data_IF_370327657729
#
_entry.id   IF_370327657729
#
_cell.length_a   1.000
_cell.length_b   1.000
_cell.length_c   1.000
_cell.angle_alpha   90.00
_cell.angle_beta   90.00
_cell.angle_gamma   90.00
#
_symmetry.space_group_name_H-M   'P 1'
#
loop_
_entity.id
_entity.type
_entity.pdbx_description
1 polymer ?
#
# COMPACT_ATOMS: atom_id res chain seq x y z
N UNK A 1 -64.20 -45.66 -14.05
CA UNK A 1 -64.23 -44.45 -14.60
C UNK A 1 -62.64 -43.65 -13.42
N UNK A 2 -61.81 -43.52 -13.99
CA UNK A 2 -60.58 -43.36 -13.13
C UNK A 2 -60.21 -41.80 -13.09
N UNK A 3 -60.25 -40.87 -12.24
CA UNK A 3 -60.37 -39.35 -12.38
C UNK A 3 -58.89 -39.50 -11.99
N UNK A 4 -58.05 -38.85 -12.86
CA UNK A 4 -56.51 -38.22 -13.04
C UNK A 4 -56.74 -37.07 -12.18
N UNK A 5 -55.90 -36.68 -11.22
CA UNK A 5 -55.99 -35.69 -11.06
C UNK A 5 -54.49 -34.96 -11.39
N UNK A 6 -54.42 -33.98 -12.04
CA UNK A 6 -53.10 -33.22 -12.39
C UNK A 6 -52.88 -32.56 -11.43
N UNK A 7 -52.06 -32.96 -10.67
CA UNK A 7 -50.85 -31.48 -9.99
C UNK A 7 -49.87 -30.68 -10.59
N UNK A 8 -50.22 -29.42 -10.90
CA UNK A 8 -49.40 -28.48 -11.41
C UNK A 8 -48.63 -28.24 -10.44
N UNK A 9 -47.39 -28.67 -10.52
CA UNK A 9 -46.28 -27.86 -10.07
C UNK A 9 -45.80 -27.35 -10.23
N UNK A 10 -46.08 -25.35 -9.24
CA UNK A 10 -45.78 -24.28 -10.00
C UNK A 10 -44.33 -24.22 -9.27
N UNK A 11 -43.33 -24.06 -10.18
CA UNK A 11 -41.82 -23.46 -9.60
C UNK A 11 -42.01 -21.96 -9.53
N UNK A 12 -42.30 -21.92 -8.54
CA UNK A 12 -41.71 -20.19 -8.26
C UNK A 12 -40.43 -19.90 -8.37
N UNK A 13 -39.44 -20.05 -9.68
CA UNK A 13 -38.15 -19.79 -9.70
C UNK A 13 -38.21 -18.07 -8.80
N UNK A 14 -37.67 -18.56 -7.77
CA UNK A 14 -36.84 -16.79 -6.69
C UNK A 14 -35.32 -16.43 -7.39
N UNK A 15 -35.71 -16.05 -8.71
CA UNK A 15 -34.98 -14.85 -9.04
C UNK A 15 -34.27 -13.89 -8.11
N UNK A 16 -33.18 -14.41 -7.04
CA UNK A 16 -32.43 -14.08 -6.04
C UNK A 16 -31.53 -12.95 -7.21
N UNK A 17 -32.32 -11.61 -7.14
CA UNK A 17 -31.06 -10.66 -7.60
C UNK A 17 -30.01 -10.72 -6.70
N UNK A 18 -28.69 -10.99 -7.23
CA UNK A 18 -28.10 -11.05 -6.46
C UNK A 18 -27.90 -9.43 -5.67
N UNK A 19 -27.51 -9.51 -4.52
CA UNK A 19 -27.83 -7.94 -3.89
C UNK A 19 -26.41 -8.19 -3.96
N UNK A 20 -26.03 -6.86 -4.48
CA UNK A 20 -24.20 -6.34 -4.41
C UNK A 20 -24.22 -6.50 -3.00
N UNK A 21 -22.35 -6.61 -3.00
CA UNK A 21 -21.89 -6.66 -2.19
C UNK A 21 -20.16 -6.01 -1.74
N UNK A 22 -19.74 -6.50 -0.99
CA UNK A 22 -18.19 -6.38 -1.22
C UNK A 22 -17.93 -7.34 -2.06
N UNK A 23 -17.09 -6.75 -3.04
CA UNK A 23 -16.41 -7.16 -4.23
C UNK A 23 -14.99 -7.88 -3.50
N UNK A 24 -14.18 -6.54 -3.15
CA UNK A 24 -12.78 -6.80 -2.91
C UNK A 24 -12.84 -6.26 -1.52
N UNK A 25 -11.45 -6.76 -0.64
CA UNK A 25 -10.91 -5.78 0.51
C UNK A 25 -12.22 -6.33 1.32
N UNK A 26 -12.09 -5.31 2.39
CA UNK A 26 -11.33 -3.87 2.84
C UNK A 26 -9.76 -4.16 2.86
N UNK A 27 -9.68 -2.95 2.35
CA UNK A 27 -8.21 -2.40 2.55
C UNK A 27 -8.29 -1.40 3.72
N UNK A 28 -6.86 -1.15 4.56
CA UNK A 28 -6.69 0.06 5.42
C UNK A 28 -5.53 0.51 5.16
N UNK A 29 -5.12 1.84 4.58
CA UNK A 29 -3.94 2.69 3.85
C UNK A 29 -4.16 3.70 4.81
N UNK A 30 -3.24 4.89 4.24
CA UNK A 30 -2.71 6.30 5.00
C UNK A 30 -2.68 6.13 6.17
N UNK A 31 -2.44 4.98 7.18
CA UNK A 31 -2.67 4.66 8.77
C UNK A 31 -1.72 6.04 9.41
N UNK A 32 -1.97 6.86 10.32
CA UNK A 32 -0.98 7.48 10.78
C UNK A 32 -1.48 7.18 12.20
N UNK A 33 -0.90 7.93 12.91
CA UNK A 33 -1.03 8.58 14.61
C UNK A 33 -2.43 8.35 15.19
N UNK A 34 -3.50 9.37 14.14
CA UNK A 34 -4.75 10.52 14.37
C UNK A 34 -5.75 9.75 13.31
N UNK A 35 -5.80 8.64 12.44
CA UNK A 35 -6.39 8.36 11.58
C UNK A 35 -5.91 7.39 10.56
N UNK A 36 -6.94 6.44 10.16
CA UNK A 36 -6.44 5.58 8.74
C UNK A 36 -7.84 5.40 7.49
N UNK A 37 -7.26 4.99 6.68
CA UNK A 37 -7.90 5.49 5.68
C UNK A 37 -8.98 4.22 4.89
N UNK A 38 -10.06 3.74 4.60
CA UNK A 38 -10.86 2.63 4.67
C UNK A 38 -10.68 2.74 3.25
N UNK A 39 -10.41 1.31 2.32
CA UNK A 39 -11.11 1.24 0.95
C UNK A 39 -11.40 -0.11 0.74
N UNK A 40 -12.31 -0.29 -0.19
CA UNK A 40 -12.90 -1.49 -0.78
C UNK A 40 -13.86 -1.54 -2.26
N UNK A 41 -14.00 -2.40 -2.98
CA UNK A 41 -14.35 -2.62 -3.98
C UNK A 41 -15.73 -3.17 -3.62
N UNK A 42 -17.28 -2.18 -4.60
CA UNK A 42 -18.09 -2.95 -4.48
C UNK A 42 -18.98 -3.80 -5.90
N UNK A 43 -19.85 -4.60 -6.18
CA UNK A 43 -19.85 -5.55 -7.42
C UNK A 43 -21.29 -4.53 -8.64
N UNK A 44 -21.99 -3.46 -7.95
CA UNK A 44 -22.60 -2.10 -8.33
C UNK A 44 -21.87 -1.08 -7.92
N UNK A 45 -21.99 -0.02 -8.77
CA UNK A 45 -21.75 1.70 -7.66
C UNK A 45 -22.65 1.76 -6.94
N UNK A 46 -22.36 2.72 -5.93
CA UNK A 46 -23.19 2.88 -4.64
C UNK A 46 -22.97 3.88 -3.74
N UNK A 47 -23.83 4.01 -3.16
CA UNK A 47 -23.55 4.96 -1.74
C UNK A 47 -22.60 3.80 -0.49
N UNK A 48 -21.86 4.81 -0.12
CA UNK A 48 -20.68 3.57 0.71
C UNK A 48 -20.13 4.61 2.13
N UNK A 49 -20.35 3.02 3.24
CA UNK A 49 -19.70 3.97 4.43
C UNK A 49 -19.11 3.06 5.39
N UNK A 50 -18.23 3.43 5.99
CA UNK A 50 -17.93 2.72 7.66
C UNK A 50 -18.53 2.66 8.63
N UNK A 51 -19.01 1.39 8.89
CA UNK A 51 -19.42 1.46 10.54
C UNK A 51 -18.80 1.30 11.51
N UNK A 52 -18.97 1.80 12.37
CA UNK A 52 -17.96 1.80 13.33
C UNK A 52 -19.04 0.92 15.03
N UNK A 53 -17.83 0.48 15.79
CA UNK A 53 -18.39 -0.70 17.12
C UNK A 53 -19.62 -0.02 17.73
N UNK A 54 -19.74 1.65 18.35
CA UNK A 54 -20.57 2.25 18.52
C UNK A 54 -22.12 2.65 17.63
N UNK A 55 -22.56 1.99 16.41
CA UNK A 55 -22.73 2.03 15.81
C UNK A 55 -22.99 3.70 14.78
N UNK A 56 -22.45 4.41 14.99
CA UNK A 56 -21.93 5.50 14.20
C UNK A 56 -21.30 5.04 12.93
N UNK A 57 -21.80 5.52 11.51
CA UNK A 57 -21.44 4.97 10.33
C UNK A 57 -20.90 6.49 9.40
N UNK A 58 -19.91 6.32 9.17
CA UNK A 58 -19.33 7.39 8.46
C UNK A 58 -19.12 7.30 6.93
N UNK A 59 -19.79 8.17 6.58
CA UNK A 59 -20.44 8.45 5.29
C UNK A 59 -19.27 8.73 4.17
N UNK A 60 -19.19 7.89 2.97
CA UNK A 60 -18.13 8.57 1.95
C UNK A 60 -19.13 9.66 1.37
N UNK A 61 -18.18 11.16 0.97
CA UNK A 61 -18.59 12.30 0.88
C UNK A 61 -17.89 13.00 -0.44
N UNK A 62 -18.33 13.80 -1.52
CA UNK A 62 -17.34 14.84 -1.62
C UNK A 62 -18.47 16.23 -1.37
N UNK A 63 -17.55 17.43 -1.31
CA UNK A 63 -18.45 18.61 -1.36
C UNK A 63 -19.57 18.76 -0.65
N UNK A 64 -19.83 18.09 0.30
CA UNK A 64 -21.16 17.73 1.18
C UNK A 64 -22.08 16.88 1.03
N UNK A 65 -22.07 16.28 -0.12
CA UNK A 65 -22.72 14.93 -1.16
C UNK A 65 -22.35 13.35 -0.11
N UNK A 66 -23.05 12.58 -0.49
CA UNK A 66 -22.68 11.48 -0.45
C UNK A 66 -22.55 10.95 -1.89
N UNK A 67 -21.68 10.29 -2.29
CA UNK A 67 -20.77 9.87 -3.79
C UNK A 67 -21.57 8.56 -3.86
N UNK A 68 -21.54 8.34 -5.43
CA UNK A 68 -21.54 6.72 -5.81
C UNK A 68 -20.88 6.06 -6.35
N UNK A 69 -19.72 5.05 -5.88
CA UNK A 69 -18.91 4.66 -6.95
C UNK A 69 -18.56 2.89 -6.56
N UNK A 70 -17.90 2.61 -7.62
CA UNK A 70 -17.47 1.10 -6.98
C UNK A 70 -16.29 1.00 -6.43
N UNK A 71 -15.17 1.86 -6.60
CA UNK A 71 -13.97 1.97 -5.57
C UNK A 71 -14.31 2.75 -4.67
N UNK A 72 -14.55 2.47 -3.24
CA UNK A 72 -15.26 3.60 -2.06
C UNK A 72 -13.55 4.06 -1.49
N UNK A 73 -13.81 5.04 -1.04
CA UNK A 73 -12.88 5.58 0.19
C UNK A 73 -13.61 6.07 1.16
N UNK A 74 -12.99 5.84 2.43
CA UNK A 74 -13.68 6.38 3.82
C UNK A 74 -12.53 6.56 4.87
N UNK A 75 -12.33 8.03 5.06
CA UNK A 75 -11.19 8.20 5.83
C UNK A 75 -12.04 8.56 7.01
N UNK A 76 -11.45 7.99 8.63
CA UNK A 76 -11.72 8.07 9.70
C UNK A 76 -10.49 8.79 10.33
N UNK A 77 -10.68 9.91 11.04
CA UNK A 77 -9.93 11.08 11.60
C UNK A 77 -10.22 11.04 13.23
N UNK A 78 -9.38 11.51 14.00
CA UNK A 78 -9.63 12.02 15.07
C UNK A 78 -9.42 10.77 16.20
N UNK A 79 -8.45 10.04 15.72
CA UNK A 79 -8.63 8.46 16.44
C UNK A 79 -6.85 8.85 17.22
N UNK A 80 -6.92 8.17 18.26
CA UNK A 80 -5.58 8.10 19.39
C UNK A 80 -4.68 7.58 18.67
N UNK A 81 -3.32 7.54 18.85
CA UNK A 81 -2.32 6.87 18.90
C UNK A 81 -2.27 5.42 19.22
N UNK A 82 -2.09 4.47 18.90
CA UNK A 82 -2.49 3.19 19.43
C UNK A 82 -3.80 2.67 19.74
N UNK A 83 -4.77 3.67 18.78
CA UNK A 83 -6.44 3.30 19.23
C UNK A 83 -6.51 2.06 18.12
N UNK A 84 -7.25 1.04 19.04
CA UNK A 84 -7.70 -0.31 18.56
C UNK A 84 -9.14 0.31 17.47
N UNK A 85 -9.28 0.08 16.63
CA UNK A 85 -10.64 0.81 15.73
C UNK A 85 -11.02 -0.76 15.68
N UNK A 86 -12.58 -1.17 15.54
CA UNK A 86 -13.77 -1.86 15.39
C UNK A 86 -14.17 -1.66 13.96
N UNK A 87 -14.59 -2.18 12.83
CA UNK A 87 -15.19 -1.34 11.97
C UNK A 87 -15.63 -2.38 10.68
N UNK A 88 -16.89 -2.38 10.05
CA UNK A 88 -17.38 -2.86 9.24
C UNK A 88 -17.39 -1.68 7.87
N UNK A 89 -17.69 -2.16 6.72
CA UNK A 89 -18.18 -1.41 5.19
C UNK A 89 -19.07 -1.89 5.48
N UNK A 90 -20.22 -0.90 4.11
CA UNK A 90 -21.06 -1.30 4.11
C UNK A 90 -21.85 0.02 2.94
N UNK A 91 -22.58 -0.46 2.19
CA UNK A 91 -22.69 0.81 1.12
C UNK A 91 -25.33 0.42 0.89
N UNK A 92 -24.91 1.18 0.42
CA UNK A 92 -26.85 1.08 -0.65
C UNK A 92 -25.85 1.30 -1.81
N UNK A 93 -26.94 0.03 -2.54
CA UNK A 93 -26.88 0.11 -4.16
C UNK A 93 -27.38 1.25 -5.01
N UNK A 94 -26.86 1.45 -6.42
CA UNK A 94 -27.33 2.65 -7.48
C UNK A 94 -27.99 1.56 -8.15
N UNK A 95 -29.46 1.77 -7.79
CA UNK A 95 -30.30 0.85 -9.11
C UNK A 95 -30.37 1.43 -10.26
N UNK A 96 -30.68 3.29 -10.10
CA UNK A 96 -31.39 3.70 -11.29
C UNK A 96 -30.78 5.22 -11.15
N UNK A 97 -29.66 5.76 -12.24
CA UNK A 97 -29.19 6.99 -12.31
C UNK A 97 -30.10 7.99 -13.29
N UNK A 98 -30.38 7.13 -13.90
CA UNK A 98 -31.55 7.85 -15.47
C UNK A 98 -31.81 9.17 -14.76
N UNK A 99 -32.10 9.52 -13.70
CA UNK A 99 -32.83 10.86 -13.05
C UNK A 99 -31.60 11.56 -12.63
N UNK A 100 -30.84 12.14 -13.23
CA UNK A 100 -30.06 12.90 -12.06
C UNK A 100 -29.97 13.60 -10.83
N UNK A 101 -31.22 14.11 -10.61
CA UNK A 101 -31.76 14.83 -9.32
C UNK A 101 -32.33 13.90 -8.61
N UNK A 102 -32.72 12.74 -8.89
CA UNK A 102 -33.07 12.03 -7.62
C UNK A 102 -33.27 10.37 -8.49
N UNK A 103 -31.93 9.80 -8.22
CA UNK A 103 -31.26 8.57 -8.52
C UNK A 103 -32.16 7.67 -7.57
N UNK A 104 -32.10 6.43 -8.10
CA UNK A 104 -32.79 5.37 -7.14
C UNK A 104 -31.80 4.33 -6.33
N UNK A 105 -32.20 4.13 -5.02
CA UNK A 105 -31.12 3.19 -4.35
C UNK A 105 -31.99 1.74 -4.10
N UNK A 106 -31.26 0.95 -4.08
CA UNK A 106 -31.66 -0.28 -3.61
C UNK A 106 -31.20 -0.97 -2.56
N UNK A 107 -30.94 -2.40 -2.15
CA UNK A 107 -30.62 -2.65 -0.99
C UNK A 107 -29.53 -2.11 -0.06
N UNK A 108 -29.02 -2.16 0.74
CA UNK A 108 -28.08 -2.30 2.29
C UNK A 108 -26.95 -3.96 1.72
N UNK A 109 -26.21 -3.82 1.70
CA UNK A 109 -25.06 -4.17 2.22
C UNK A 109 -24.35 -4.19 3.03
N UNK A 110 -24.01 -5.14 3.89
CA UNK A 110 -23.06 -4.83 4.98
C UNK A 110 -22.04 -5.97 4.96
N UNK A 111 -20.60 -5.76 5.01
CA UNK A 111 -19.35 -6.42 5.43
C UNK A 111 -19.42 -7.18 6.53
N UNK A 112 -17.65 -7.84 6.67
CA UNK A 112 -17.67 -8.73 8.44
C UNK A 112 -16.85 -7.93 8.98
N UNK A 113 -16.87 -8.00 10.31
CA UNK A 113 -16.24 -6.81 11.39
C UNK A 113 -14.75 -7.31 11.12
N UNK A 114 -13.89 -5.84 11.15
CA UNK A 114 -12.47 -6.23 11.15
C UNK A 114 -12.25 -5.20 12.43
N UNK A 115 -10.66 -5.42 12.61
CA UNK A 115 -10.57 -4.53 13.78
C UNK A 115 -9.12 -3.91 12.99
N UNK A 116 -8.14 -2.77 13.24
CA UNK A 116 -6.76 -2.48 12.67
C UNK A 116 -7.02 -1.30 14.08
N UNK A 117 -5.08 -1.24 14.18
CA UNK A 117 -4.82 -0.27 14.74
C UNK A 117 -3.97 1.30 14.32
N UNK A 118 -4.20 1.85 14.87
CA UNK A 118 -3.69 3.65 14.33
C UNK A 118 -1.72 3.19 14.58
N UNK A 119 -0.97 3.99 14.10
CA UNK A 119 0.22 3.89 14.53
C UNK A 119 0.59 4.43 16.00
N UNK A 120 1.52 3.81 17.46
CA UNK A 120 1.88 4.79 18.21
C UNK A 120 3.43 5.10 18.02
N UNK A 121 3.30 5.95 17.78
CA UNK A 121 5.07 6.42 18.30
C UNK A 121 5.68 6.09 20.00
N UNK A 122 4.64 5.56 20.94
CA UNK A 122 5.20 5.14 21.77
C UNK A 122 5.26 3.52 22.30
N UNK A 123 4.70 2.73 21.22
CA UNK A 123 5.58 1.56 20.93
C UNK A 123 6.39 1.20 21.38
N UNK A 124 6.79 0.21 21.70
CA UNK A 124 8.03 -0.16 22.21
C UNK A 124 8.96 -1.20 21.05
N UNK A 125 8.50 -1.91 20.30
CA UNK A 125 8.90 -2.62 19.10
C UNK A 125 8.31 -1.69 17.60
N UNK A 126 8.69 -2.30 16.73
CA UNK A 126 8.40 -2.23 15.15
C UNK A 126 8.43 -3.69 14.15
N UNK A 127 7.12 -3.54 13.60
CA UNK A 127 7.50 -4.92 12.87
C UNK A 127 6.81 -4.71 11.29
N UNK A 128 7.48 -5.02 10.25
CA UNK A 128 6.32 -5.05 9.38
C UNK A 128 6.93 -5.64 7.80
N UNK A 129 6.14 -6.04 7.15
CA UNK A 129 6.86 -7.17 6.02
C UNK A 129 6.26 -6.26 4.86
N UNK A 130 7.75 -6.42 4.20
CA UNK A 130 8.06 -5.82 2.52
C UNK A 130 7.56 -6.95 1.83
N UNK A 131 7.03 -6.83 0.53
CA UNK A 131 7.09 -6.98 -0.91
C UNK A 131 6.95 -6.22 -1.95
N UNK A 132 7.74 -6.58 -2.37
CA UNK A 132 8.22 -5.97 -3.96
C UNK A 132 8.70 -7.20 -5.08
N UNK A 133 8.59 -6.42 -6.75
CA UNK A 133 9.08 -7.25 -7.85
C UNK A 133 7.85 -8.65 -8.22
N UNK A 134 6.47 -8.08 -7.40
CA UNK A 134 5.63 -9.68 -8.12
C UNK A 134 5.37 -9.87 -9.54
N UNK A 135 5.10 -8.62 -10.22
CA UNK A 135 5.14 -8.62 -11.94
C UNK A 135 3.85 -10.05 -11.86
N UNK A 136 2.76 -9.39 -11.78
CA UNK A 136 1.31 -10.34 -11.90
C UNK A 136 1.45 -11.60 -11.47
N UNK A 137 2.43 -11.94 -10.41
CA UNK A 137 2.69 -13.04 -10.00
C UNK A 137 1.76 -13.96 -9.04
N UNK A 138 0.44 -13.52 -9.23
CA UNK A 138 -0.21 -13.80 -8.34
C UNK A 138 -0.43 -15.06 -6.83
N UNK A 139 -0.10 -16.22 -7.36
CA UNK A 139 0.38 -17.35 -6.90
C UNK A 139 1.24 -17.11 -5.93
N UNK A 140 2.17 -16.86 -6.35
CA UNK A 140 3.60 -16.27 -5.40
C UNK A 140 3.40 -15.25 -4.15
N UNK A 141 2.52 -14.37 -4.79
CA UNK A 141 2.00 -13.28 -3.71
C UNK A 141 1.17 -13.66 -2.82
N UNK A 142 0.27 -14.73 -3.08
CA UNK A 142 -0.66 -15.53 -1.85
C UNK A 142 0.40 -16.31 -1.42
N UNK A 143 0.98 -17.26 -1.59
CA UNK A 143 2.01 -17.86 -0.96
C UNK A 143 2.95 -16.89 0.26
N UNK A 144 3.32 -16.13 -0.21
CA UNK A 144 4.17 -14.92 0.26
C UNK A 144 3.47 -14.28 1.64
N UNK A 145 1.72 -13.94 1.01
CA UNK A 145 1.24 -13.26 2.04
C UNK A 145 0.43 -14.89 2.82
N UNK A 146 0.69 -15.45 3.19
CA UNK A 146 -0.11 -16.64 3.90
C UNK A 146 0.94 -16.96 4.49
N UNK A 147 2.03 -16.47 4.27
CA UNK A 147 2.92 -16.72 5.79
C UNK A 147 3.10 -15.79 6.65
N UNK A 148 2.49 -14.76 6.28
CA UNK A 148 2.45 -13.25 7.17
C UNK A 148 2.08 -13.88 8.92
N UNK A 149 2.62 -13.25 9.84
CA UNK A 149 1.97 -13.59 11.40
C UNK A 149 1.43 -12.28 11.34
N UNK A 150 -0.04 -12.28 11.34
CA UNK A 150 -1.09 -11.10 11.14
C UNK A 150 -1.05 -10.71 12.90
N UNK A 151 -0.30 -11.57 13.75
CA UNK A 151 -0.77 -11.18 15.53
C UNK A 151 0.70 -10.35 15.43
N UNK A 152 1.73 -10.41 14.91
CA UNK A 152 2.54 -9.60 15.45
C UNK A 152 3.20 -8.66 14.07
N UNK A 153 2.63 -8.17 13.44
CA UNK A 153 3.15 -7.09 11.74
C UNK A 153 2.22 -6.41 12.27
N UNK A 154 2.94 -5.11 12.35
CA UNK A 154 2.32 -3.50 12.94
C UNK A 154 1.23 -2.98 11.31
N UNK A 155 2.73 -3.46 10.19
CA UNK A 155 1.91 -2.73 8.80
C UNK A 155 2.26 -3.71 7.73
N UNK A 156 2.17 -3.78 6.82
CA UNK A 156 2.46 -4.53 5.14
C UNK A 156 3.00 -2.98 4.20
N UNK A 157 3.77 -3.53 3.86
CA UNK A 157 4.63 -2.60 2.54
C UNK A 157 4.62 -3.21 1.78
N UNK A 158 3.90 -2.68 0.43
CA UNK A 158 4.56 -3.04 -0.96
C UNK A 158 5.24 -1.58 -1.50
N UNK A 159 6.42 -2.41 -1.74
CA UNK A 159 7.65 -1.68 -2.25
C UNK A 159 7.60 -1.66 -3.48
N UNK A 160 6.66 -1.79 -4.21
CA UNK A 160 6.74 -1.48 -6.00
C UNK A 160 6.70 -2.66 -6.77
N UNK A 161 5.97 -2.32 -7.93
CA UNK A 161 6.77 -3.68 -9.25
C UNK A 161 5.66 -4.50 -8.37
N UNK A 162 4.32 -4.24 -8.03
CA UNK A 162 3.16 -5.51 -8.18
C UNK A 162 2.29 -5.97 -9.11
N UNK A 163 1.99 -4.85 -9.91
CA UNK A 163 1.83 -5.18 -11.14
C UNK A 163 2.68 -5.16 -11.72
N UNK A 164 2.87 -5.18 -12.90
CA UNK A 164 3.65 -5.40 -14.27
C UNK A 164 3.28 -3.95 -15.04
N UNK A 165 2.25 -3.35 -14.94
CA UNK A 165 1.83 -2.04 -15.64
C UNK A 165 0.51 -1.29 -14.82
N UNK A 166 0.27 -0.22 -15.04
CA UNK A 166 -1.14 0.76 -14.76
C UNK A 166 -2.05 0.75 -15.82
N UNK A 167 -2.17 -0.03 -16.86
CA UNK A 167 -2.68 0.08 -17.58
C UNK A 167 -4.24 -1.10 -17.34
N UNK A 168 -4.27 -1.51 -16.70
CA UNK A 168 -5.97 -2.38 -15.76
C UNK A 168 -6.20 -1.52 -15.50
N UNK A 169 -8.00 -1.99 -15.78
CA UNK A 169 -8.90 -1.41 -15.21
C UNK A 169 -9.04 -2.23 -13.60
N UNK A 170 -10.23 -1.06 -12.80
CA UNK A 170 -9.94 -1.24 -11.50
C UNK A 170 -10.26 -2.56 -10.85
N UNK A 171 -11.02 -3.26 -11.34
CA UNK A 171 -10.92 -4.66 -11.00
C UNK A 171 -10.15 -5.52 -10.99
N UNK A 172 -9.53 -5.41 -12.41
CA UNK A 172 -8.01 -6.00 -12.43
C UNK A 172 -6.99 -5.82 -11.72
N UNK A 173 -6.47 -4.62 -11.38
CA UNK A 173 -5.68 -3.78 -11.24
C UNK A 173 -6.31 -4.19 -9.11
N UNK A 174 -6.88 -4.38 -8.97
CA UNK A 174 -7.66 -4.54 -7.11
C UNK A 174 -7.22 -6.20 -7.31
N UNK A 175 -7.30 -7.15 -7.98
CA UNK A 175 -6.81 -8.47 -8.15
C UNK A 175 -5.84 -8.63 -8.07
N UNK A 176 -4.79 -7.88 -8.90
CA UNK A 176 -3.48 -8.08 -8.96
C UNK A 176 -2.92 -7.46 -7.67
N UNK A 177 -3.16 -6.37 -7.17
CA UNK A 177 -2.49 -5.41 -6.17
C UNK A 177 -2.79 -6.33 -4.54
N UNK A 178 -4.50 -6.31 -4.25
CA UNK A 178 -5.32 -6.73 -3.07
C UNK A 178 -5.51 -7.46 -2.78
N UNK A 179 -6.19 -8.28 -3.52
CA UNK A 179 -6.98 -9.76 -3.54
C UNK A 179 -5.73 -10.64 -3.23
N UNK A 180 -4.85 -11.05 -3.74
CA UNK A 180 -3.58 -12.08 -2.80
C UNK A 180 -3.17 -12.11 -1.60
N UNK A 181 -3.91 -10.39 -1.24
CA UNK A 181 -3.28 -10.50 0.39
C UNK A 181 -4.35 -10.98 1.23
N UNK A 182 -5.28 -11.54 0.70
CA UNK A 182 -6.75 -11.50 1.52
C UNK A 182 -6.81 -10.75 2.59
N UNK A 183 -7.37 -11.51 3.95
CA UNK A 183 -8.31 -9.92 4.83
C UNK A 183 -7.07 -9.90 5.60
N UNK A 184 -5.55 -9.54 5.31
CA UNK A 184 -4.41 -9.06 6.31
C UNK A 184 -4.71 -7.93 6.27
N UNK A 185 -4.90 -6.75 4.88
CA UNK A 185 -4.98 -5.50 4.90
C UNK A 185 -6.16 -4.88 5.32
N UNK A 186 -7.25 -5.76 5.78
CA UNK A 186 -8.37 -5.39 6.86
C UNK A 186 -8.22 -5.37 8.15
N UNK A 187 -6.66 -5.49 8.79
CA UNK A 187 -6.40 -5.52 9.99
C UNK A 187 -5.08 -5.09 10.31
N UNK A 188 -4.46 -5.16 9.23
CA UNK A 188 -3.04 -4.33 9.11
C UNK A 188 -2.97 -3.94 8.08
N UNK A 189 -2.62 -2.25 8.66
CA UNK A 189 -2.09 -0.93 7.46
C UNK A 189 -1.55 -1.79 6.40
N UNK A 190 -2.25 -1.28 5.51
CA UNK A 190 -1.22 -1.40 3.85
C UNK A 190 -0.26 -0.61 3.69
N UNK A 191 0.90 -0.07 3.37
CA UNK A 191 1.12 1.19 2.73
C UNK A 191 1.91 1.08 1.67
N UNK A 192 2.50 1.54 1.02
CA UNK A 192 2.71 1.82 -0.58
C UNK A 192 3.64 2.72 -0.79
N UNK A 193 4.94 2.00 -1.63
CA UNK A 193 6.05 2.89 -2.35
C UNK A 193 5.36 2.39 -4.07
N UNK A 194 5.94 3.25 -4.77
CA UNK A 194 5.17 2.75 -6.17
C UNK A 194 6.41 2.37 -6.86
N UNK A 195 6.68 1.22 -7.46
CA UNK A 195 7.32 0.89 -8.32
C UNK A 195 7.63 1.38 -10.01
N UNK A 196 8.57 1.64 -10.51
CA UNK A 196 8.59 2.24 -11.99
C UNK A 196 7.40 1.74 -12.66
N UNK A 197 6.80 0.32 -12.65
CA UNK A 197 6.18 -0.09 -13.31
C UNK A 197 4.70 0.03 -13.15
N UNK A 198 4.31 0.61 -12.03
CA UNK A 198 2.83 1.57 -11.56
C UNK A 198 3.02 2.67 -11.84
N UNK A 199 4.12 3.00 -12.55
CA UNK A 199 4.37 4.24 -13.36
C UNK A 199 3.97 4.04 -15.13
N UNK A 200 3.95 2.89 -15.38
CA UNK A 200 3.51 2.88 -16.79
C UNK A 200 2.48 2.41 -17.04
N UNK A 201 2.03 2.71 -18.12
CA UNK A 201 0.66 2.33 -18.83
C UNK A 201 -0.48 3.70 -18.52
N UNK A 202 -1.47 3.48 -18.85
CA UNK A 202 -2.45 4.68 -19.19
C UNK A 202 -3.80 4.84 -18.38
N UNK A 203 -3.20 4.50 -17.09
CA UNK A 203 -4.64 4.44 -15.66
C UNK A 203 -3.65 4.52 -14.84
N UNK A 204 -2.47 5.35 -14.37
CA UNK A 204 -1.75 5.46 -13.65
C UNK A 204 -2.30 6.23 -12.49
N UNK A 205 -2.79 7.28 -12.49
CA UNK A 205 -3.96 7.79 -11.78
C UNK A 205 -4.84 6.63 -10.68
N UNK A 206 -5.11 5.18 -11.05
CA UNK A 206 -6.00 4.73 -10.54
C UNK A 206 -4.84 4.08 -9.22
N UNK A 207 -3.43 3.66 -9.44
CA UNK A 207 -2.84 3.37 -8.51
C UNK A 207 -2.87 4.61 -7.08
N UNK A 208 -3.10 5.36 -7.57
CA UNK A 208 -2.82 6.48 -6.40
C UNK A 208 -4.89 7.00 -5.68
N UNK A 209 -5.59 6.48 -6.40
CA UNK A 209 -6.95 5.65 -5.82
C UNK A 209 -7.09 4.85 -5.08
N UNK A 210 -6.23 3.67 -5.31
CA UNK A 210 -5.97 2.75 -5.13
C UNK A 210 -5.52 2.47 -3.26
N UNK A 211 -4.16 3.31 -3.50
CA UNK A 211 -2.87 3.68 -2.38
C UNK A 211 -3.11 5.43 -2.03
N UNK A 212 -4.52 5.91 -1.04
CA UNK A 212 -4.75 7.21 -1.62
C UNK A 212 -3.58 7.50 -0.66
N UNK A 213 -3.13 8.16 -0.65
CA UNK A 213 -1.97 8.98 0.64
C UNK A 213 -1.98 10.77 0.07
N UNK A 214 -2.24 11.31 0.96
CA UNK A 214 -2.56 13.31 0.82
C UNK A 214 -1.64 13.96 1.41
N UNK A 215 -0.60 13.50 2.31
CA UNK A 215 0.08 14.52 3.04
C UNK A 215 1.85 13.61 2.65
N UNK A 216 2.51 14.32 1.97
CA UNK A 216 1.88 15.52 0.95
C UNK A 216 1.68 15.41 -0.10
N UNK A 217 2.20 13.75 -0.86
CA UNK A 217 1.78 13.46 -2.02
C UNK A 217 1.52 11.82 -2.13
N UNK A 218 0.73 11.23 -2.84
CA UNK A 218 0.06 10.22 -2.98
C UNK A 218 1.37 8.78 -2.96
N UNK A 219 2.55 9.23 -3.31
CA UNK A 219 4.14 8.40 -3.57
C UNK A 219 5.27 8.77 -2.87
N UNK A 220 5.65 9.83 -1.67
CA UNK A 220 6.51 10.36 -1.34
C UNK A 220 6.15 10.79 0.07
N UNK A 221 6.57 10.46 1.14
CA UNK A 221 5.84 10.42 2.64
C UNK A 221 6.25 10.47 3.41
N UNK A 222 6.31 10.81 5.09
CA UNK A 222 6.86 9.92 6.17
C UNK A 222 6.00 9.49 6.91
N UNK A 223 5.89 8.73 8.03
CA UNK A 223 5.53 8.23 9.04
C UNK A 223 6.41 7.61 10.34
N UNK A 224 5.72 7.31 11.19
CA UNK A 224 6.44 6.55 12.31
C UNK A 224 5.46 5.75 13.41
N UNK A 225 6.11 4.76 13.72
CA UNK A 225 5.86 3.78 14.48
C UNK A 225 6.53 3.10 15.61
N UNK A 226 5.90 3.19 16.70
CA UNK A 226 7.46 3.08 17.90
C UNK A 226 8.17 3.77 18.12
N UNK A 227 9.51 3.13 17.81
CA UNK A 227 10.70 4.22 17.61
C UNK A 227 11.62 4.22 16.03
N UNK A 228 10.58 3.57 15.42
CA UNK A 228 10.95 3.79 13.89
C UNK A 228 9.93 5.26 13.16
N UNK A 229 11.22 6.14 12.83
CA UNK A 229 10.76 6.69 11.55
C UNK A 229 11.15 6.30 10.76
N UNK A 230 10.03 6.34 9.25
CA UNK A 230 10.26 6.22 8.26
C UNK A 230 9.99 7.18 7.31
N UNK A 231 10.80 7.58 5.91
CA UNK A 231 10.61 8.23 4.59
C UNK A 231 10.45 7.11 3.51
N UNK A 232 9.57 7.54 2.33
CA UNK A 232 9.26 6.73 1.40
C UNK A 232 9.51 7.78 0.01
N UNK A 233 9.99 7.45 -0.42
CA UNK A 233 10.25 8.24 -2.04
C UNK A 233 10.04 7.14 -2.88
N UNK A 234 9.87 8.06 -4.16
CA UNK A 234 9.08 7.64 -5.38
C UNK A 234 10.46 7.86 -6.57
N UNK A 235 11.24 6.54 -6.49
CA UNK A 235 11.53 7.31 -8.23
C UNK A 235 11.27 7.56 -9.34
N UNK A 236 10.14 7.44 -9.55
CA UNK A 236 9.76 7.31 -11.23
C UNK A 236 9.63 5.74 -11.92
N UNK A 237 10.39 5.97 -12.48
CA UNK A 237 11.03 5.35 -13.58
C UNK A 237 12.51 5.02 -13.32
N UNK A 238 12.87 3.76 -14.01
CA UNK A 238 14.71 3.05 -13.90
C UNK A 238 15.32 3.86 -14.90
N UNK A 239 14.75 4.29 -15.83
CA UNK A 239 15.36 5.32 -16.97
C UNK A 239 15.37 6.36 -16.88
N UNK A 240 16.84 7.28 -17.62
CA UNK A 240 16.91 8.41 -17.77
C UNK A 240 15.83 9.45 -17.95
N UNK A 241 14.91 10.31 -17.28
CA UNK A 241 14.25 11.90 -18.01
C UNK A 241 14.73 11.82 -19.46
N UNK A 242 13.75 11.53 -20.34
CA UNK A 242 13.66 11.33 -22.32
C UNK A 242 13.72 10.33 -22.29
N UNK A 243 13.91 9.02 -21.68
CA UNK A 243 13.91 7.80 -22.43
C UNK A 243 13.08 7.32 -23.47
N UNK A 244 12.74 6.52 -24.30
CA UNK A 244 12.25 6.37 -25.35
C UNK A 244 10.82 5.70 -24.81
N UNK A 245 10.96 5.31 -23.39
CA UNK A 245 9.91 4.42 -22.78
C UNK A 245 8.21 5.34 -22.64
N UNK A 246 8.56 6.84 -22.45
CA UNK A 246 7.51 7.45 -22.40
C UNK A 246 7.41 8.26 -23.85
N UNK A 247 7.86 8.26 -24.61
CA UNK A 247 8.30 9.18 -25.53
C UNK A 247 8.42 10.55 -25.44
N UNK A 248 9.25 10.82 -23.91
CA UNK A 248 9.44 12.63 -23.60
C UNK A 248 8.40 12.93 -22.67
N UNK A 249 6.94 12.30 -22.55
CA UNK A 249 5.98 12.58 -21.80
C UNK A 249 6.70 12.72 -20.22
N UNK A 250 7.38 12.15 -20.14
CA UNK A 250 8.22 12.30 -18.43
C UNK A 250 8.30 13.35 -18.00
N UNK A 251 8.62 13.64 -16.94
CA UNK A 251 9.12 15.15 -15.99
C UNK A 251 10.09 14.94 -14.76
N UNK A 252 10.01 13.51 -14.57
CA UNK A 252 11.44 13.05 -13.37
C UNK A 252 11.76 13.71 -12.58
N UNK A 253 12.52 14.48 -13.80
CA UNK A 253 13.83 15.44 -12.68
C UNK A 253 13.31 16.38 -12.05
N UNK A 254 11.45 16.78 -12.41
CA UNK A 254 11.30 18.17 -11.81
C UNK A 254 10.74 17.61 -10.32
N UNK A 255 10.19 16.30 -10.37
CA UNK A 255 9.24 15.80 -9.68
C UNK A 255 10.61 14.88 -8.45
N UNK A 256 11.31 14.79 -9.27
CA UNK A 256 12.50 13.97 -8.00
C UNK A 256 13.30 15.26 -7.43
N UNK A 257 13.24 16.58 -7.92
CA UNK A 257 14.19 17.84 -6.81
C UNK A 257 12.91 18.11 -6.32
N UNK A 258 11.37 18.33 -6.38
CA UNK A 258 10.06 18.36 -5.48
C UNK A 258 10.45 17.42 -4.69
N UNK A 259 10.95 16.35 -4.36
CA UNK A 259 11.24 14.67 -3.44
C UNK A 259 11.96 15.58 -2.20
N UNK A 260 13.14 16.61 -2.88
CA UNK A 260 15.00 16.43 -2.32
C UNK A 260 14.38 17.91 -1.67
N UNK A 261 13.54 18.59 -1.83
CA UNK A 261 13.26 19.79 -1.42
C UNK A 261 12.35 19.70 -0.31
N UNK A 262 11.13 19.00 -0.26
CA UNK A 262 10.50 18.57 0.73
C UNK A 262 11.01 17.36 1.58
N UNK A 263 12.11 16.57 1.22
CA UNK A 263 12.59 15.63 2.27
C UNK A 263 13.11 16.51 2.97
N UNK A 264 13.87 17.29 2.81
CA UNK A 264 14.63 18.55 3.59
C UNK A 264 14.08 18.70 4.97
N UNK A 265 12.61 19.13 4.58
CA UNK A 265 11.84 20.08 5.61
C UNK A 265 11.41 18.92 6.38
N UNK A 266 10.74 17.44 5.89
CA UNK A 266 10.15 16.75 6.59
C UNK A 266 11.46 15.75 7.41
N UNK A 267 12.07 15.89 7.06
CA UNK A 267 13.54 15.37 8.15
C UNK A 267 13.64 15.93 8.89
N UNK A 268 13.47 17.41 8.97
CA UNK A 268 13.63 18.48 10.00
C UNK A 268 12.49 18.20 11.07
N UNK A 269 11.37 17.66 10.60
CA UNK A 269 10.59 17.98 11.59
C UNK A 269 10.93 16.57 12.81
N UNK A 270 10.36 17.24 14.00
CA UNK A 270 10.39 16.33 14.91
C UNK A 270 10.17 15.09 15.29
N UNK A 271 9.05 15.04 14.62
CA UNK A 271 8.76 13.20 14.71
C UNK A 271 9.80 12.02 13.62
N UNK A 272 10.37 12.78 12.91
CA UNK A 272 11.75 11.73 12.21
C UNK A 272 12.85 12.55 12.73
N UNK A 273 13.11 13.68 12.96
CA UNK A 273 14.60 13.77 13.44
C UNK A 273 14.69 13.26 14.57
N UNK A 274 13.67 13.30 15.81
CA UNK A 274 14.02 12.79 17.46
C UNK A 274 13.61 11.75 17.19
N UNK A 275 13.32 10.92 16.00
CA UNK A 275 13.12 9.14 16.08
C UNK A 275 14.61 8.39 16.32
N UNK A 276 14.46 7.47 17.03
CA UNK A 276 15.91 6.34 17.69
C UNK A 276 16.50 5.59 16.47
N UNK A 277 15.44 5.58 15.53
CA UNK A 277 15.73 4.79 14.12
C UNK A 277 15.04 5.39 13.23
N UNK A 278 15.86 5.14 11.98
CA UNK A 278 15.22 5.66 10.92
C UNK A 278 15.31 4.91 9.81
N UNK A 279 14.39 4.44 8.67
CA UNK A 279 14.70 4.05 7.79
C UNK A 279 14.13 4.56 6.43
N UNK A 280 14.57 4.62 5.76
CA UNK A 280 14.33 4.75 4.46
C UNK A 280 13.57 3.50 3.60
N UNK A 281 12.00 3.73 2.75
CA UNK A 281 12.04 2.95 2.13
C UNK A 281 11.72 3.34 0.35
N UNK A 282 12.23 2.97 -0.53
CA UNK A 282 11.85 2.98 -2.02
C UNK A 282 12.03 2.07 -2.96
N UNK A 283 11.32 2.07 -4.13
CA UNK A 283 11.78 0.78 -4.96
C UNK A 283 13.02 0.66 -5.72
N UNK A 284 13.54 1.91 -6.08
CA UNK A 284 14.69 2.00 -7.24
C UNK A 284 15.67 2.31 -6.41
N UNK A 285 16.90 1.56 -5.49
CA UNK A 285 17.73 1.63 -4.77
C UNK A 285 18.97 2.80 -5.12
N UNK A 286 18.69 4.16 -3.82
CA UNK A 286 19.99 4.83 -4.13
C UNK A 286 21.29 4.07 -4.00
N UNK A 287 21.84 3.46 -5.69
CA UNK A 287 23.33 2.99 -5.18
C UNK A 287 24.07 3.63 -6.46
N UNK A 288 25.33 3.57 -6.10
CA UNK A 288 26.44 3.60 -7.21
C UNK A 288 26.95 2.64 -7.46
N UNK A 289 27.10 1.88 -8.74
CA UNK A 289 27.63 0.98 -9.15
C UNK A 289 28.86 1.28 -10.50
N UNK A 290 29.77 1.44 -9.32
CA UNK A 290 31.34 2.53 -10.93
C UNK A 290 31.16 1.62 -12.17
N UNK A 291 31.36 0.02 -11.65
CA UNK A 291 31.61 -0.97 -13.37
C UNK A 291 30.55 -1.43 -14.08
N UNK A 292 28.83 -0.70 -13.89
CA UNK A 292 27.48 -0.30 -14.50
C UNK A 292 27.40 0.55 -15.09
N UNK A 293 27.51 0.64 -16.35
CA UNK A 293 26.62 2.05 -16.91
C UNK A 293 24.93 1.79 -17.14
N UNK A 294 24.41 0.80 -16.71
CA UNK A 294 23.02 0.28 -16.67
C UNK A 294 22.56 1.56 -15.71
N UNK A 295 23.12 1.16 -14.54
CA UNK A 295 22.59 2.08 -12.64
C UNK A 295 22.50 3.55 -13.17
N UNK A 296 21.88 4.52 -14.11
CA UNK A 296 22.30 6.06 -14.83
C UNK A 296 21.53 6.24 -13.10
N UNK A 297 20.34 6.07 -13.63
CA UNK A 297 19.45 6.68 -12.50
C UNK A 297 20.01 6.05 -10.65
N UNK A 298 19.81 5.47 -10.58
CA UNK A 298 20.67 4.72 -8.96
C UNK A 298 21.43 5.32 -8.55
N UNK A 299 22.79 5.53 -9.78
CA UNK A 299 23.66 6.50 -9.10
C UNK A 299 23.29 8.24 -9.30
N UNK A 300 22.32 8.65 -10.17
CA UNK A 300 21.87 10.13 -9.72
C UNK A 300 21.29 10.21 -8.11
N UNK A 301 20.33 9.26 -8.16
CA UNK A 301 19.96 9.14 -6.50
C UNK A 301 20.83 8.91 -5.49
N UNK A 302 21.97 8.03 -5.78
CA UNK A 302 22.97 7.83 -4.70
C UNK A 302 23.41 9.65 -4.74
N UNK A 303 24.18 10.05 -5.65
CA UNK A 303 24.28 11.41 -5.34
C UNK A 303 23.37 13.07 -5.24
N UNK A 304 22.35 12.62 -4.96
CA UNK A 304 21.61 13.77 -5.06
C UNK A 304 20.80 13.57 -3.46
N UNK A 305 20.79 12.26 -2.97
CA UNK A 305 19.71 11.96 -2.03
C UNK A 305 20.73 10.89 -1.05
N UNK A 306 21.55 10.52 -0.90
CA UNK A 306 22.48 10.05 0.13
C UNK A 306 23.29 10.82 0.45
N UNK A 307 23.68 12.11 0.36
CA UNK A 307 23.79 13.03 1.34
C UNK A 307 23.47 13.59 2.33
N UNK A 308 22.30 14.41 1.95
CA UNK A 308 20.76 14.48 3.03
C UNK A 308 20.44 13.52 3.59
N UNK A 309 20.11 11.99 3.78
CA UNK A 309 20.14 11.21 4.38
C UNK A 309 20.98 10.85 5.18
N UNK A 310 22.33 11.07 4.60
CA UNK A 310 23.08 10.29 5.94
C UNK A 310 23.49 11.89 7.03
N UNK A 311 23.14 13.18 6.33
CA UNK A 311 22.89 14.28 7.42
C UNK A 311 22.03 14.03 8.04
N UNK A 312 20.21 13.67 8.02
CA UNK A 312 19.29 12.86 8.43
C UNK A 312 20.14 11.81 9.74
N UNK A 313 21.26 11.03 9.67
CA UNK A 313 21.56 9.96 10.31
C UNK A 313 20.72 8.68 10.20
N UNK A 314 20.29 8.16 8.94
CA UNK A 314 19.83 7.06 8.29
C UNK A 314 20.14 6.08 8.93
N UNK A 315 19.70 5.00 9.17
CA UNK A 315 20.26 3.92 9.94
C UNK A 315 19.92 2.75 8.80
N UNK A 316 18.78 2.76 8.13
CA UNK A 316 19.11 1.57 6.82
C UNK A 316 18.16 2.29 5.78
N UNK A 317 18.17 1.67 4.44
CA UNK A 317 17.23 1.99 3.42
C UNK A 317 17.40 0.38 2.71
N UNK A 318 15.98 0.72 2.71
CA UNK A 318 15.49 -0.60 2.08
C UNK A 318 14.79 -0.48 0.25
N UNK A 319 15.38 -1.14 -0.24
CA UNK A 319 15.28 -0.91 -1.88
C UNK A 319 14.72 -2.48 -2.22
N UNK A 320 14.35 -2.57 -4.28
CA UNK A 320 14.08 -3.85 -4.96
C UNK A 320 14.55 -3.31 -6.44
N UNK A 321 13.77 -3.23 -7.06
CA UNK A 321 14.01 -3.15 -8.89
C UNK A 321 14.96 -4.09 -9.29
N UNK A 322 16.07 -4.03 -8.42
CA UNK A 322 16.92 -4.93 -9.75
C UNK A 322 16.58 -6.70 -9.49
N UNK A 323 16.13 -7.00 -9.00
CA UNK A 323 15.57 -8.52 -8.67
C UNK A 323 16.79 -9.42 -8.67
N UNK A 324 17.59 -8.97 -7.72
CA UNK A 324 18.92 -9.29 -7.24
C UNK A 324 18.91 -8.75 -5.90
N UNK A 325 19.63 -9.98 -4.40
CA UNK A 325 19.36 -9.29 -3.59
C UNK A 325 20.74 -9.34 -3.08
N UNK A 326 20.97 -7.80 -2.43
CA UNK A 326 21.90 -7.05 -2.45
C UNK A 326 22.15 -6.58 -0.83
N UNK A 327 23.12 -6.43 -0.53
CA UNK A 327 23.68 -5.73 1.08
C UNK A 327 24.55 -5.12 1.27
N UNK A 328 24.20 -3.51 1.19
CA UNK A 328 25.75 -3.20 0.76
C UNK A 328 26.01 -2.38 2.15
N UNK A 329 27.20 -2.37 2.55
CA UNK A 329 27.59 -2.39 4.07
C UNK A 329 27.88 -0.50 4.06
N UNK A 330 27.47 0.16 5.48
CA UNK A 330 28.09 1.64 5.35
C UNK A 330 29.96 2.21 4.73
N UNK A 331 29.60 2.80 3.78
CA UNK A 331 30.89 3.61 3.24
C UNK A 331 30.73 2.54 1.82
N UNK A 332 30.29 1.91 1.33
CA UNK A 332 30.38 1.08 0.19
C UNK A 332 29.92 2.03 -1.18
N UNK A 333 29.15 2.66 -0.78
CA UNK A 333 28.57 3.31 -2.08
C UNK A 333 28.14 5.26 -1.53
N UNK A 334 28.81 5.34 -1.11
CA UNK A 334 28.78 7.03 -0.43
C UNK A 334 28.05 7.06 0.80
N UNK A 335 27.59 5.63 1.01
CA UNK A 335 26.27 5.49 2.14
C UNK A 335 26.64 5.85 3.84
N UNK A 336 25.88 6.29 4.29
CA UNK A 336 26.48 6.82 5.96
C UNK A 336 25.77 5.33 6.48
N UNK A 337 24.71 4.61 6.55
CA UNK A 337 23.88 3.65 6.32
C UNK A 337 24.21 2.26 5.28
N UNK A 338 23.48 1.07 6.11
CA UNK A 338 23.44 0.17 5.18
C UNK A 338 22.24 0.10 4.31
N UNK A 339 22.25 -0.21 2.55
CA UNK A 339 21.50 -0.51 1.67
C UNK A 339 20.92 -1.81 1.70
N UNK A 340 19.76 -2.22 2.00
CA UNK A 340 19.41 -3.58 1.77
C UNK A 340 18.44 -4.06 0.32
N UNK A 341 18.79 -4.11 -0.63
CA UNK A 341 18.10 -4.49 -1.52
C UNK A 341 17.82 -5.68 -1.87
N UNK A 342 15.89 -6.21 -1.96
CA UNK A 342 15.30 -7.26 -1.67
C UNK A 342 15.41 -8.01 -3.03
N UNK A 343 15.42 -9.26 -3.61
CA UNK A 343 14.79 -10.18 -4.53
C UNK A 343 13.56 -10.12 -4.71
N UNK A 344 13.38 -10.28 -5.97
CA UNK A 344 12.09 -10.00 -6.71
C UNK A 344 11.31 -11.62 -5.95
N UNK A 345 10.34 -11.18 -5.84
CA UNK A 345 8.97 -11.69 -5.14
C UNK A 345 9.81 -12.74 -4.09
N UNK A 346 10.10 -11.81 -3.41
CA UNK A 346 10.05 -12.35 -1.77
C UNK A 346 9.47 -11.27 -0.61
N UNK A 347 9.17 -12.07 0.10
CA UNK A 347 8.64 -11.30 1.18
C UNK A 347 10.28 -10.87 2.64
N UNK A 348 9.97 -9.84 2.84
CA UNK A 348 11.16 -9.40 3.91
C UNK A 348 10.27 -9.01 4.98
N UNK A 349 10.37 -9.89 5.83
CA UNK A 349 10.41 -9.11 7.23
C UNK A 349 11.39 -8.61 8.18
N UNK A 350 11.32 -7.25 8.74
CA UNK A 350 11.85 -6.41 9.42
C UNK A 350 11.41 -6.08 10.75
N UNK A 351 12.54 -6.61 11.86
CA UNK A 351 11.56 -6.31 12.95
C UNK A 351 12.74 -5.35 13.90
N UNK A 352 12.32 -4.42 14.80
CA UNK A 352 13.44 -3.12 15.99
C UNK A 352 12.57 -3.85 16.68
N UNK A 353 13.33 -4.66 17.98
CA UNK A 353 13.35 -5.05 19.66
C UNK A 353 14.23 -5.01 19.99
N UNK A 354 14.15 -4.34 21.40
CA UNK A 354 15.59 -4.37 21.96
C UNK A 354 16.69 -4.02 21.54
N UNK A 355 16.77 -2.93 21.03
CA UNK A 355 17.69 -1.88 20.14
C UNK A 355 18.54 -2.74 18.95
N UNK A 356 18.14 -3.46 18.30
CA UNK A 356 18.20 -4.44 17.09
C UNK A 356 17.40 -4.35 16.06
N UNK A 357 17.86 -3.97 14.93
CA UNK A 357 17.24 -3.59 13.68
C UNK A 357 17.32 -5.00 13.22
N UNK A 358 16.82 -6.33 12.56
CA UNK A 358 16.74 -7.93 11.94
C UNK A 358 15.70 -8.04 10.58
N UNK A 359 17.06 -8.46 9.62
CA UNK A 359 15.82 -8.59 8.69
C UNK A 359 15.64 -9.94 7.73
N UNK A 360 14.76 -10.39 8.03
CA UNK A 360 15.00 -11.72 7.59
C UNK A 360 13.84 -12.09 5.70
N UNK A 361 14.42 -12.10 5.01
CA UNK A 361 14.03 -12.33 3.44
C UNK A 361 13.84 -13.87 3.26
N UNK A 362 12.44 -14.06 2.94
CA UNK A 362 11.66 -15.29 2.43
C UNK A 362 11.05 -15.30 0.90
N UNK A 363 11.40 -16.47 0.86
CA UNK A 363 11.06 -16.95 -0.08
C UNK A 363 9.62 -17.60 -0.44
N UNK A 364 8.88 -17.64 -1.22
CA UNK A 364 7.29 -17.96 -1.16
C UNK A 364 6.90 -19.81 -1.02
N UNK A 365 7.99 -20.17 -0.72
CA UNK A 365 8.13 -21.31 -0.27
C UNK A 365 8.48 -21.51 1.58
N UNK A 366 8.24 -20.64 1.92
CA UNK A 366 8.70 -20.27 3.42
C UNK A 366 10.45 -20.13 3.46
N UNK A 367 11.31 -20.48 3.01
CA UNK A 367 12.49 -20.80 3.15
C UNK A 367 13.42 -19.26 3.37
N UNK A 368 13.97 -19.51 4.40
CA UNK A 368 14.75 -18.16 4.78
C UNK A 368 16.04 -18.14 4.06
N UNK A 369 16.16 -16.84 3.16
CA UNK A 369 17.15 -16.49 1.94
C UNK A 369 18.17 -15.65 2.44
N UNK A 370 17.90 -14.89 3.57
CA UNK A 370 18.90 -14.03 3.66
C UNK A 370 18.55 -13.71 5.54
N UNK A 371 19.56 -13.56 6.45
CA UNK A 371 19.16 -13.26 7.39
C UNK A 371 20.09 -11.78 7.93
N UNK A 372 19.82 -10.66 8.45
CA UNK A 372 20.91 -9.88 8.69
C UNK A 372 20.60 -8.75 9.87
N UNK A 373 21.56 -8.74 11.18
CA UNK A 373 21.23 -7.88 12.68
C UNK A 373 22.03 -6.66 12.26
N UNK A 374 21.19 -5.64 12.63
CA UNK A 374 21.78 -4.39 12.64
C UNK A 374 21.78 -3.55 13.64
N UNK A 375 22.81 -2.78 14.20
CA UNK A 375 22.56 -2.13 15.65
C UNK A 375 22.73 -0.54 15.02
N UNK A 376 21.20 0.29 15.30
CA UNK A 376 21.38 1.36 14.50
C UNK A 376 22.18 2.20 15.14
#
# INVERSE_FOLDING_TARGET
MKKIALFILSVTLCLNALAGGVKSGPWVTEARTDRVTILWTSDVPGMAYVELADGTKVWETFAGRRVFHRLHCVRIDGLQPGAELRYRVGGQELEDDSNARNPKFGAFYEGDWHTVCTFDPKAPECRFSVFNDVHNRVEWYESLAAQVDSASTDFLFLNGDIASAANHELDEFVHLEIDPLGNLPAGIPLLFGRGNHEGRGNNVELVADVYPNSDPAPFYYTFRHGPVAFIVFDAGETGQSRSVLYSGSDVYEDYLNEQIEWAQKAMAEPAFRDAPVKICLLHVPMIDHPDKTDYLLQRWLNVHFVPMLNEAGLDLMIGADLHTQMYCETGTMHNGFPIFVNNEARRLDVVYADGLLTLHSYRANGRLDFEKTIKP
#
